data_IF_697277413606
#
_entry.id   IF_697277413606
#
_cell.length_a   1.000
_cell.length_b   1.000
_cell.length_c   1.000
_cell.angle_alpha   90.00
_cell.angle_beta   90.00
_cell.angle_gamma   90.00
#
_symmetry.space_group_name_H-M   'P 1'
#
loop_
_entity.id
_entity.type
_entity.pdbx_description
1 polymer ?
#
# COMPACT_ATOMS: atom_id res chain seq x y z
N UNK A 1 36.67 -96.06 -3.32
CA UNK A 1 35.70 -94.45 -3.91
C UNK A 1 35.11 -94.19 -4.52
N UNK A 2 33.80 -93.86 -3.88
CA UNK A 2 32.57 -93.18 -4.50
C UNK A 2 32.12 -92.00 -4.96
N UNK A 3 32.33 -91.64 -6.06
CA UNK A 3 32.30 -89.69 -6.41
C UNK A 3 31.28 -89.29 -6.31
N UNK A 4 30.11 -89.62 -6.08
CA UNK A 4 28.87 -88.99 -5.66
C UNK A 4 28.56 -88.23 -4.39
N UNK A 5 29.35 -88.98 -3.41
CA UNK A 5 29.54 -87.83 -2.08
C UNK A 5 30.23 -87.09 -1.83
N UNK A 6 31.05 -86.71 -2.86
CA UNK A 6 32.28 -86.00 -2.57
C UNK A 6 31.45 -84.63 -3.22
N UNK A 7 31.27 -84.70 -4.98
CA UNK A 7 30.44 -83.50 -5.08
C UNK A 7 29.15 -83.28 -4.76
N UNK A 8 28.31 -83.96 -4.01
CA UNK A 8 27.42 -83.27 -3.24
C UNK A 8 28.09 -82.61 -2.02
N UNK A 9 29.19 -83.24 -1.31
CA UNK A 9 29.58 -82.19 0.28
C UNK A 9 29.91 -81.04 -0.54
N UNK A 10 30.69 -80.80 -1.72
CA UNK A 10 31.23 -79.42 -2.35
C UNK A 10 30.13 -78.88 -2.69
N UNK A 11 28.80 -78.95 -3.48
CA UNK A 11 27.72 -78.56 -3.68
C UNK A 11 27.32 -78.03 -2.07
N UNK A 12 26.95 -78.49 -1.35
CA UNK A 12 26.38 -77.78 0.01
C UNK A 12 27.23 -76.85 0.47
N UNK A 13 28.68 -77.32 0.59
CA UNK A 13 29.90 -76.09 0.97
C UNK A 13 29.13 -74.75 0.15
N UNK A 14 29.25 -74.71 -1.28
CA UNK A 14 29.44 -73.33 -1.87
C UNK A 14 27.53 -72.82 -2.19
N UNK A 15 26.59 -73.60 -1.46
CA UNK A 15 25.38 -72.75 -0.77
C UNK A 15 25.61 -72.25 0.12
N UNK A 16 26.34 -72.83 1.34
CA UNK A 16 26.35 -72.51 2.58
C UNK A 16 27.29 -71.19 2.29
N UNK A 17 28.16 -70.99 1.60
CA UNK A 17 28.90 -69.83 0.98
C UNK A 17 28.06 -68.76 0.57
N UNK A 18 27.31 -69.36 -0.60
CA UNK A 18 26.65 -68.15 -1.46
C UNK A 18 25.48 -67.36 -0.60
N UNK A 19 25.43 -68.11 0.40
CA UNK A 19 24.13 -67.94 1.80
C UNK A 19 24.91 -67.20 2.84
N UNK A 20 26.02 -67.33 2.89
CA UNK A 20 26.96 -66.53 3.86
C UNK A 20 27.32 -64.99 3.54
N UNK A 21 27.39 -64.85 1.96
CA UNK A 21 27.86 -63.76 1.23
C UNK A 21 26.57 -63.28 0.76
N UNK A 22 25.44 -63.69 0.90
CA UNK A 22 24.14 -62.64 0.79
C UNK A 22 23.91 -62.23 2.13
N UNK A 23 23.79 -62.69 3.37
CA UNK A 23 23.87 -62.18 4.64
C UNK A 23 24.98 -60.89 4.84
N UNK A 24 26.27 -61.34 4.34
CA UNK A 24 27.06 -60.37 4.56
C UNK A 24 26.45 -58.89 3.43
N UNK A 25 26.50 -59.02 2.48
CA UNK A 25 25.44 -58.00 1.54
C UNK A 25 24.74 -57.51 2.10
N UNK A 26 23.33 -58.26 2.87
CA UNK A 26 21.90 -57.64 3.71
C UNK A 26 22.91 -56.80 4.42
N UNK A 27 23.62 -57.43 5.32
CA UNK A 27 24.10 -56.67 6.78
C UNK A 27 24.67 -55.23 6.12
N UNK A 28 25.58 -55.28 4.62
CA UNK A 28 26.04 -54.00 4.51
C UNK A 28 25.33 -53.18 3.78
N UNK A 29 24.26 -54.00 3.43
CA UNK A 29 23.22 -52.73 3.02
C UNK A 29 22.12 -52.03 3.70
N UNK A 30 22.30 -52.68 4.66
CA UNK A 30 21.03 -52.04 6.16
C UNK A 30 21.77 -51.41 6.70
N UNK A 31 23.23 -51.72 7.26
CA UNK A 31 24.38 -50.70 7.58
C UNK A 31 24.52 -49.13 6.45
N UNK A 32 24.65 -49.60 5.50
CA UNK A 32 24.59 -48.33 4.54
C UNK A 32 23.11 -47.62 4.38
N UNK A 33 21.78 -48.33 4.43
CA UNK A 33 20.76 -47.62 4.50
C UNK A 33 20.45 -46.88 6.22
N UNK A 34 20.72 -47.25 6.77
CA UNK A 34 21.00 -46.28 8.16
C UNK A 34 21.94 -45.39 8.21
N UNK A 35 23.46 -45.40 7.37
CA UNK A 35 23.71 -44.26 7.74
C UNK A 35 23.26 -43.53 6.68
N UNK A 36 22.35 -43.71 5.53
CA UNK A 36 22.44 -42.88 5.20
C UNK A 36 20.75 -42.23 5.51
N UNK A 37 19.84 -42.40 6.24
CA UNK A 37 18.97 -41.98 7.03
C UNK A 37 19.94 -41.39 8.08
N UNK A 38 20.85 -41.76 9.11
CA UNK A 38 20.97 -40.77 9.77
C UNK A 38 21.93 -39.74 9.46
N UNK A 39 22.52 -39.90 8.26
CA UNK A 39 22.97 -38.40 7.50
C UNK A 39 22.36 -37.34 7.24
N UNK A 40 21.03 -38.10 6.42
CA UNK A 40 19.60 -37.10 6.12
C UNK A 40 19.47 -36.58 7.45
N UNK A 41 19.10 -36.97 8.45
CA UNK A 41 18.52 -36.45 9.62
C UNK A 41 19.00 -35.76 9.76
N UNK A 42 20.76 -35.59 9.88
CA UNK A 42 22.02 -34.93 10.25
C UNK A 42 21.85 -33.67 9.52
N UNK A 43 22.09 -33.89 8.63
CA UNK A 43 21.85 -32.33 7.47
C UNK A 43 19.90 -31.57 7.44
N UNK A 44 19.17 -32.28 8.07
CA UNK A 44 17.70 -31.71 7.97
C UNK A 44 17.71 -30.81 9.36
N UNK A 45 18.27 -31.42 10.89
CA UNK A 45 19.03 -30.61 11.81
C UNK A 45 19.76 -29.57 11.54
N UNK A 46 20.77 -29.71 10.87
CA UNK A 46 21.83 -28.67 10.52
C UNK A 46 21.05 -26.98 10.01
N UNK A 47 20.10 -27.90 8.59
CA UNK A 47 19.34 -26.66 8.21
C UNK A 47 18.67 -25.86 8.69
N UNK A 48 17.78 -26.65 9.67
CA UNK A 48 16.82 -25.92 10.44
C UNK A 48 17.34 -25.47 11.39
N UNK A 49 18.87 -25.95 12.09
CA UNK A 49 19.38 -24.78 12.86
C UNK A 49 19.95 -24.02 12.27
N UNK A 50 20.69 -23.20 11.11
CA UNK A 50 20.66 -22.70 10.26
C UNK A 50 19.50 -22.02 10.06
N UNK A 51 18.40 -22.09 9.56
CA UNK A 51 17.26 -21.12 9.67
C UNK A 51 17.07 -20.23 10.46
N UNK A 52 17.11 -21.13 11.88
CA UNK A 52 16.71 -20.38 13.17
C UNK A 52 17.64 -19.48 13.46
N UNK A 53 18.95 -19.64 13.05
CA UNK A 53 19.79 -18.45 12.98
C UNK A 53 20.04 -17.41 12.34
N UNK A 54 19.08 -17.70 10.64
CA UNK A 54 19.26 -16.75 10.26
C UNK A 54 17.81 -15.87 10.07
N UNK A 55 16.75 -16.44 10.42
CA UNK A 55 15.16 -15.82 11.20
C UNK A 55 15.79 -15.14 12.58
N UNK A 56 16.76 -15.50 13.40
CA UNK A 56 16.69 -14.44 14.42
C UNK A 56 17.86 -13.34 13.99
N UNK A 57 18.33 -13.39 13.11
CA UNK A 57 19.35 -12.62 12.51
C UNK A 57 18.76 -11.74 12.10
N UNK A 58 17.64 -12.04 10.93
CA UNK A 58 16.40 -11.11 10.19
C UNK A 58 15.74 -10.31 11.27
N UNK A 59 15.51 -10.90 12.28
CA UNK A 59 14.32 -10.27 13.27
C UNK A 59 15.34 -9.44 13.83
N UNK A 60 16.57 -9.63 14.47
CA UNK A 60 17.18 -8.46 14.75
C UNK A 60 17.51 -7.15 14.41
N UNK A 61 17.78 -7.77 13.09
CA UNK A 61 18.17 -6.58 11.32
C UNK A 61 16.44 -5.58 11.45
N UNK A 62 15.67 -6.28 11.60
CA UNK A 62 14.45 -5.38 11.28
C UNK A 62 14.07 -4.47 12.48
N UNK A 63 14.31 -5.07 13.74
CA UNK A 63 14.25 -4.56 14.87
C UNK A 63 15.33 -3.69 15.05
N UNK A 64 16.58 -3.37 14.94
CA UNK A 64 17.57 -2.10 14.40
C UNK A 64 17.05 -0.82 13.49
N UNK A 65 16.29 -1.66 12.35
CA UNK A 65 15.81 -0.35 11.01
C UNK A 65 14.39 0.31 12.15
N UNK A 66 13.67 -0.44 12.97
CA UNK A 66 12.74 0.08 13.31
C UNK A 66 12.92 0.91 14.47
N UNK A 67 13.96 0.75 15.05
CA UNK A 67 14.46 1.81 15.80
C UNK A 67 15.16 2.58 15.65
N UNK A 68 15.72 2.56 14.67
CA UNK A 68 16.28 3.84 13.65
C UNK A 68 15.70 4.64 13.24
N UNK A 69 14.45 3.98 12.78
CA UNK A 69 13.22 4.98 12.14
C UNK A 69 12.49 5.64 12.66
N UNK A 70 12.22 5.07 14.24
CA UNK A 70 11.56 5.72 15.36
C UNK A 70 11.11 7.05 15.04
N UNK A 71 10.07 7.32 15.08
CA UNK A 71 10.08 8.81 15.50
C UNK A 71 9.39 9.20 16.55
N UNK A 72 10.42 10.20 17.23
CA UNK A 72 9.61 11.01 18.76
C UNK A 72 8.55 12.03 18.64
N UNK A 73 8.19 12.03 17.08
CA UNK A 73 6.95 13.01 17.11
C UNK A 73 5.42 12.92 17.58
N UNK A 74 4.77 13.38 18.60
CA UNK A 74 3.63 13.60 18.80
C UNK A 74 2.44 13.57 17.65
N UNK A 75 1.80 12.03 17.16
CA UNK A 75 0.98 11.90 16.74
C UNK A 75 0.06 13.15 16.00
N UNK A 76 -0.38 13.92 17.48
CA UNK A 76 -1.36 15.52 16.63
C UNK A 76 -0.71 16.34 16.06
N UNK A 77 0.56 16.44 17.01
CA UNK A 77 1.72 16.97 15.73
C UNK A 77 1.85 17.08 14.11
N UNK A 78 2.10 15.38 14.15
CA UNK A 78 1.93 14.85 12.92
C UNK A 78 1.35 15.11 11.89
N UNK A 79 -0.17 14.92 12.57
CA UNK A 79 -1.45 15.02 12.04
C UNK A 79 -1.64 16.99 11.60
N UNK A 80 -1.27 17.35 12.69
CA UNK A 80 -1.35 19.13 12.50
C UNK A 80 -0.39 19.64 11.23
N UNK A 81 1.12 18.93 11.07
CA UNK A 81 1.77 19.52 10.18
C UNK A 81 1.39 18.95 8.71
N UNK A 82 0.96 17.71 8.62
CA UNK A 82 0.51 17.22 7.13
C UNK A 82 -0.86 18.19 6.75
N UNK A 83 -1.74 18.59 7.86
CA UNK A 83 -2.69 19.38 7.91
C UNK A 83 -2.54 20.90 7.17
N UNK A 84 -1.17 21.45 7.40
CA UNK A 84 -0.74 22.76 7.43
C UNK A 84 0.01 22.51 5.95
N UNK A 85 0.67 21.68 5.85
CA UNK A 85 1.49 21.37 4.38
C UNK A 85 0.19 21.14 3.31
N UNK A 86 -0.79 20.39 3.65
CA UNK A 86 -1.69 19.91 2.41
C UNK A 86 -2.84 21.87 2.18
N UNK A 87 -2.54 22.68 3.38
CA UNK A 87 -3.64 23.70 3.19
C UNK A 87 -2.13 24.52 2.60
N UNK A 88 -1.48 24.30 2.89
CA UNK A 88 -0.04 25.40 2.09
C UNK A 88 0.26 24.86 0.49
N UNK A 89 -0.20 23.67 0.04
CA UNK A 89 -0.06 23.10 -0.69
C UNK A 89 -0.74 23.49 -2.37
N UNK A 90 -1.71 23.71 -2.18
CA UNK A 90 -2.56 24.55 -2.95
C UNK A 90 -2.29 26.20 -3.42
N UNK A 91 -1.02 26.71 -2.97
CA UNK A 91 -0.41 27.88 -3.12
C UNK A 91 1.44 27.71 -3.76
N UNK A 92 1.49 28.40 -4.36
CA UNK A 92 3.12 28.39 -4.86
C UNK A 92 3.78 28.29 -3.84
N UNK A 93 4.66 27.21 -3.63
CA UNK A 93 5.64 26.99 -4.63
C UNK A 93 5.08 25.69 -5.42
N UNK A 94 3.85 25.03 -4.47
CA UNK A 94 3.80 23.31 -4.98
C UNK A 94 2.56 23.66 -6.12
N UNK A 95 2.44 24.45 -6.50
CA UNK A 95 1.41 24.87 -8.31
C UNK A 95 2.06 24.81 -8.90
N UNK A 96 3.88 25.00 -9.35
CA UNK A 96 4.41 25.30 -10.55
C UNK A 96 4.33 23.80 -10.95
N UNK A 97 4.51 24.41 -12.63
CA UNK A 97 4.70 23.04 -13.20
C UNK A 97 6.19 22.26 -13.20
N UNK A 98 6.98 23.59 -13.05
CA UNK A 98 8.19 23.27 -13.04
C UNK A 98 9.16 22.65 -11.72
N UNK A 99 9.62 21.82 -12.00
CA UNK A 99 10.20 20.59 -10.46
C UNK A 99 11.56 21.27 -10.49
N UNK A 100 12.37 22.09 -10.81
CA UNK A 100 13.24 22.54 -10.65
C UNK A 100 13.38 23.98 -9.78
N UNK A 101 12.51 24.66 -10.48
CA UNK A 101 12.29 25.86 -9.50
C UNK A 101 11.67 25.44 -8.20
N UNK A 102 10.65 24.54 -7.92
CA UNK A 102 9.70 23.99 -6.59
C UNK A 102 10.80 23.06 -5.50
N UNK A 103 12.01 22.71 -6.47
CA UNK A 103 13.29 21.94 -5.62
C UNK A 103 14.57 22.68 -5.31
N UNK A 104 14.35 23.99 -5.99
CA UNK A 104 15.43 25.27 -5.63
C UNK A 104 14.83 25.64 -4.44
N UNK A 105 13.34 25.78 -4.21
CA UNK A 105 12.34 26.73 -2.99
C UNK A 105 13.28 25.97 -1.88
N UNK A 106 13.26 26.39 -0.89
CA UNK A 106 14.11 26.32 0.28
C UNK A 106 12.89 25.34 1.35
N UNK A 107 11.87 25.81 1.72
CA UNK A 107 10.90 25.54 2.38
C UNK A 107 9.84 24.13 1.75
N UNK A 108 10.13 24.22 0.13
CA UNK A 108 9.83 22.85 -0.12
C UNK A 108 10.28 22.22 0.18
N UNK A 109 12.18 21.73 -0.12
CA UNK A 109 13.27 21.02 0.62
C UNK A 109 13.02 20.60 2.12
N UNK A 110 12.42 21.48 2.75
CA UNK A 110 12.14 21.52 4.60
C UNK A 110 10.90 20.64 4.87
N UNK A 111 9.93 20.81 3.77
CA UNK A 111 8.38 20.20 3.61
C UNK A 111 8.70 18.53 3.13
N UNK A 112 9.38 18.74 2.25
CA UNK A 112 9.65 17.01 1.81
C UNK A 112 10.18 16.19 2.85
N UNK A 113 11.47 16.74 3.24
CA UNK A 113 12.74 16.36 4.29
C UNK A 113 11.83 15.66 5.45
N UNK A 114 10.50 16.93 6.00
CA UNK A 114 9.73 16.48 7.22
C UNK A 114 9.09 15.69 6.81
N UNK A 115 8.04 15.50 5.22
CA UNK A 115 7.31 14.25 4.87
C UNK A 115 8.10 12.79 5.20
N UNK A 116 8.79 13.10 4.63
CA UNK A 116 10.09 11.51 4.28
C UNK A 116 10.58 11.31 5.48
N UNK A 117 10.37 11.84 7.26
CA UNK A 117 10.52 11.46 8.72
C UNK A 117 9.33 10.99 8.90
N UNK A 118 8.25 11.30 8.77
CA UNK A 118 7.04 11.23 9.32
C UNK A 118 6.01 10.13 8.50
N UNK A 119 6.41 9.99 7.23
CA UNK A 119 5.70 8.89 6.64
C UNK A 119 7.09 7.80 6.52
N UNK A 120 6.27 6.37 6.54
CA UNK A 120 7.21 5.15 5.91
C UNK A 120 7.26 5.21 4.62
N UNK A 121 8.79 4.54 4.57
CA UNK A 121 8.97 4.66 2.62
C UNK A 121 8.03 3.42 2.13
N UNK A 122 7.23 2.66 2.20
CA UNK A 122 5.71 2.41 1.57
C UNK A 122 4.46 2.95 2.09
N UNK A 123 4.27 4.08 2.37
CA UNK A 123 3.12 4.91 2.98
C UNK A 123 2.09 4.78 2.29
N UNK A 124 0.90 4.43 1.89
CA UNK A 124 -0.08 4.00 1.04
C UNK A 124 -1.37 5.10 1.48
N UNK A 125 -1.79 6.01 -0.23
CA UNK A 125 -3.10 6.05 0.11
C UNK A 125 -4.14 5.31 -1.29
N UNK A 126 -4.83 5.04 -0.56
CA UNK A 126 -5.66 3.84 -1.60
C UNK A 126 -4.64 3.23 -2.45
N UNK A 127 -4.57 2.92 -3.62
CA UNK A 127 -3.84 2.53 -5.06
C UNK A 127 -1.94 2.74 -4.97
N UNK A 128 -1.50 4.14 -4.59
CA UNK A 128 -0.85 4.62 -4.76
C UNK A 128 -0.01 4.10 -3.16
N UNK A 129 1.25 3.45 -3.37
CA UNK A 129 2.11 3.27 -2.39
C UNK A 129 3.52 3.70 -2.48
N UNK A 130 4.49 4.21 -1.31
CA UNK A 130 5.52 5.14 -1.47
C UNK A 130 5.35 6.71 -1.82
N UNK A 131 6.37 6.93 -0.60
CA UNK A 131 6.20 8.70 -0.19
C UNK A 131 6.70 9.93 -1.50
N UNK A 132 7.26 8.94 -2.26
CA UNK A 132 7.13 9.81 -3.79
C UNK A 132 6.17 9.89 -4.43
N UNK A 133 5.14 8.66 -4.35
CA UNK A 133 4.14 8.59 -5.34
C UNK A 133 2.86 9.45 -4.61
N UNK A 134 3.23 9.36 -3.44
CA UNK A 134 2.07 9.90 -2.29
C UNK A 134 2.50 11.92 -2.38
N UNK A 135 3.43 12.07 -2.91
CA UNK A 135 4.01 13.50 -2.59
C UNK A 135 3.77 14.12 -4.08
N UNK A 136 4.29 13.14 -5.42
CA UNK A 136 3.95 13.44 -6.70
C UNK A 136 1.92 13.99 -6.94
N UNK A 137 1.38 12.91 -6.26
CA UNK A 137 -0.46 12.98 -6.13
C UNK A 137 -0.51 14.22 -5.56
N UNK A 138 -0.30 14.47 -4.34
CA UNK A 138 -0.50 15.83 -3.69
C UNK A 138 -0.42 17.09 -4.79
N UNK A 139 1.21 17.20 -5.39
CA UNK A 139 1.34 17.79 -6.85
C UNK A 139 0.32 18.17 -7.35
N UNK A 140 -0.52 16.27 -8.54
CA UNK A 140 -1.40 16.64 -8.90
C UNK A 140 -2.75 17.33 -8.77
N UNK A 141 -2.88 17.01 -7.42
CA UNK A 141 -3.78 18.05 -6.47
C UNK A 141 -4.14 19.46 -6.47
N UNK A 142 -2.69 20.06 -5.95
CA UNK A 142 -2.63 21.50 -6.12
C UNK A 142 -3.09 21.79 -7.31
N UNK A 143 -2.26 21.50 -8.67
CA UNK A 143 -3.04 21.77 -9.61
C UNK A 143 -4.20 21.51 -9.73
N UNK A 144 -5.33 21.02 -9.61
CA UNK A 144 -6.41 20.56 -10.11
C UNK A 144 -7.11 21.67 -9.18
N UNK A 145 -6.86 21.52 -7.56
CA UNK A 145 -7.82 22.59 -7.42
C UNK A 145 -7.84 24.00 -6.59
N UNK A 146 -6.43 24.32 -7.67
CA UNK A 146 -6.75 25.75 -7.62
C UNK A 146 -6.57 26.70 -6.40
N UNK A 147 -7.28 27.41 -5.99
CA UNK A 147 -6.92 28.66 -4.92
C UNK A 147 -8.44 27.71 -4.16
N UNK A 148 -8.19 26.64 -3.85
CA UNK A 148 -9.16 25.93 -2.69
C UNK A 148 -8.73 25.92 -1.71
N UNK A 149 -9.51 26.40 -0.59
CA UNK A 149 -8.84 26.13 0.98
C UNK A 149 -9.64 24.80 1.84
N UNK A 150 -8.61 24.76 2.28
CA UNK A 150 -8.93 23.60 3.50
C UNK A 150 -8.71 24.13 5.08
N UNK A 151 -9.76 23.73 5.51
CA UNK A 151 -9.99 24.23 7.44
C UNK A 151 -10.06 22.79 7.85
N UNK A 152 -9.03 22.88 8.84
CA UNK A 152 -8.96 21.65 9.80
C UNK A 152 -10.07 22.64 10.53
N UNK A 153 -10.92 21.33 11.41
CA UNK A 153 -12.29 21.83 12.16
C UNK A 153 -11.66 20.67 13.62
N UNK A 154 -11.37 19.28 13.41
CA UNK A 154 -10.91 19.42 14.44
C UNK A 154 -9.90 18.08 14.19
N UNK A 155 -8.92 17.25 15.32
CA UNK A 155 -8.37 15.94 15.18
C UNK A 155 -8.98 15.50 15.91
N UNK A 156 -9.11 13.80 15.82
CA UNK A 156 -9.64 12.63 17.25
C UNK A 156 -8.89 11.25 16.68
N UNK A 157 -8.81 11.05 18.09
CA UNK A 157 -7.84 9.33 17.92
C UNK A 157 -9.25 8.63 18.35
N UNK A 158 -9.50 7.74 16.97
CA UNK A 158 -10.49 7.16 16.76
C UNK A 158 -9.64 5.17 17.96
N UNK A 159 -8.72 4.79 17.54
CA UNK A 159 -8.56 3.63 18.30
C UNK A 159 -7.00 4.03 18.54
N UNK A 160 -6.16 3.21 19.01
CA UNK A 160 -4.64 3.33 19.58
C UNK A 160 -4.39 2.75 17.65
N UNK A 161 -3.32 3.93 17.12
CA UNK A 161 -2.64 3.90 16.38
C UNK A 161 -3.34 4.64 15.06
N UNK A 162 -4.85 4.89 15.13
CA UNK A 162 -5.48 5.58 13.91
C UNK A 162 -6.15 6.97 14.60
N UNK A 163 -5.56 7.65 13.86
CA UNK A 163 -5.95 9.37 14.47
C UNK A 163 -7.14 9.96 13.22
N UNK A 164 -7.76 10.41 13.10
CA UNK A 164 -9.19 11.56 11.99
C UNK A 164 -9.10 12.81 12.13
N UNK A 165 -8.58 13.05 11.27
CA UNK A 165 -8.61 14.65 11.23
C UNK A 165 -9.92 15.16 10.13
N UNK A 166 -10.58 15.72 10.59
CA UNK A 166 -12.04 16.32 10.07
C UNK A 166 -11.74 17.99 9.74
N UNK A 167 -12.12 18.24 8.13
CA UNK A 167 -12.07 19.77 7.65
C UNK A 167 -12.58 20.11 6.92
N UNK A 168 -12.85 21.40 6.51
CA UNK A 168 -13.64 21.62 5.28
C UNK A 168 -13.27 22.25 4.01
N UNK A 169 -13.63 21.95 2.85
CA UNK A 169 -12.83 21.64 1.63
C UNK A 169 -14.09 22.77 0.69
N UNK A 170 -13.34 24.13 0.93
CA UNK A 170 -13.98 25.67 -0.31
C UNK A 170 -13.06 25.43 -1.46
N UNK A 171 -14.02 25.13 -2.28
CA UNK A 171 -13.01 24.99 -3.43
C UNK A 171 -14.30 25.09 -5.05
N UNK A 172 -13.71 26.08 -5.74
CA UNK A 172 -14.66 26.15 -6.96
C UNK A 172 -14.30 25.17 -7.91
N UNK A 173 -15.50 24.69 -8.66
CA UNK A 173 -15.53 23.66 -9.48
C UNK A 173 -15.33 23.74 -10.77
N UNK A 174 -13.52 23.70 -11.11
CA UNK A 174 -13.18 24.06 -12.28
C UNK A 174 -13.24 23.34 -13.67
N UNK A 175 -13.31 23.07 -14.58
CA UNK A 175 -13.43 22.40 -15.92
C UNK A 175 -11.90 20.92 -15.34
N UNK A 176 -10.78 21.30 -15.10
CA UNK A 176 -9.98 20.42 -14.32
C UNK A 176 -10.35 19.56 -13.42
N UNK A 177 -11.62 19.73 -12.44
CA UNK A 177 -11.60 19.38 -11.74
C UNK A 177 -12.91 18.49 -12.24
N UNK A 178 -13.39 19.13 -13.08
CA UNK A 178 -14.75 17.92 -13.86
C UNK A 178 -13.85 16.76 -14.70
N UNK A 179 -13.21 17.24 -15.43
CA UNK A 179 -12.53 16.40 -15.92
C UNK A 179 -11.53 15.24 -15.24
N UNK A 180 -10.89 15.96 -14.22
CA UNK A 180 -10.67 14.46 -13.01
C UNK A 180 -11.30 13.66 -12.77
N UNK A 181 -12.27 14.59 -11.90
CA UNK A 181 -13.62 13.96 -11.10
C UNK A 181 -14.70 12.99 -11.78
N UNK A 182 -15.12 14.04 -13.22
CA UNK A 182 -16.58 13.57 -13.68
C UNK A 182 -16.31 13.23 -15.16
N UNK A 183 -14.97 12.39 -15.63
CA UNK A 183 -14.75 12.33 -17.17
C UNK A 183 -15.60 12.29 -18.00
N UNK A 184 -16.55 11.33 -17.39
CA UNK A 184 -17.82 11.00 -18.56
C UNK A 184 -18.89 11.58 -18.70
N UNK A 185 -18.62 13.46 -18.07
CA UNK A 185 -19.40 14.43 -18.60
C UNK A 185 -18.99 14.93 -19.43
N UNK A 186 -17.42 14.59 -20.10
CA UNK A 186 -16.91 15.10 -20.91
C UNK A 186 -17.51 14.57 -22.26
N UNK A 187 -18.00 13.35 -22.32
CA UNK A 187 -18.25 12.33 -23.19
C UNK A 187 -20.06 12.59 -23.69
N UNK A 188 -20.44 12.98 -22.83
CA UNK A 188 -21.96 13.15 -22.77
C UNK A 188 -22.15 14.62 -24.06
N UNK A 189 -22.22 14.07 -25.12
CA UNK A 189 -23.08 15.08 -26.74
C UNK A 189 -24.13 15.97 -26.38
N UNK A 190 -24.92 16.79 -26.10
CA UNK A 190 -26.43 17.04 -25.86
C UNK A 190 -26.76 15.75 -27.28
N UNK A 191 -28.14 15.65 -26.15
CA UNK A 191 -28.85 14.31 -26.83
C UNK A 191 -29.95 14.91 -27.72
N UNK A 192 -29.99 16.55 -27.94
CA UNK A 192 -31.09 17.00 -28.82
C UNK A 192 -30.48 18.02 -28.83
N UNK A 193 -30.29 19.31 -29.64
CA UNK A 193 -30.43 20.77 -29.92
C UNK A 193 -31.42 21.50 -29.46
N UNK A 194 -32.54 20.57 -28.31
CA UNK A 194 -33.91 21.59 -27.90
C UNK A 194 -33.71 20.88 -26.82
N UNK A 195 -32.66 20.62 -26.04
CA UNK A 195 -32.64 20.19 -24.45
C UNK A 195 -32.37 21.81 -23.80
N UNK A 196 -33.56 21.71 -22.54
CA UNK A 196 -34.10 23.30 -22.19
C UNK A 196 -32.93 23.27 -21.20
N UNK A 197 -32.15 22.30 -20.70
CA UNK A 197 -30.99 22.18 -19.48
C UNK A 197 -29.96 22.44 -20.28
N UNK A 198 -28.95 23.04 -19.93
CA UNK A 198 -27.41 22.98 -19.92
C UNK A 198 -26.97 21.52 -19.53
N UNK A 199 -26.37 21.15 -20.17
CA UNK A 199 -25.24 19.62 -19.85
C UNK A 199 -25.17 20.22 -18.46
N UNK A 200 -25.00 18.83 -17.68
CA UNK A 200 -24.58 18.65 -16.06
C UNK A 200 -22.98 19.32 -15.95
N UNK A 201 -21.90 19.45 -16.87
CA UNK A 201 -20.75 19.91 -16.89
C UNK A 201 -21.06 20.96 -16.55
N UNK A 202 -21.96 22.12 -16.87
CA UNK A 202 -22.42 23.52 -17.41
C UNK A 202 -22.44 24.02 -16.28
N UNK A 203 -23.73 23.07 -15.47
CA UNK A 203 -24.33 23.54 -14.74
C UNK A 203 -22.97 23.65 -13.25
N UNK A 204 -22.12 22.42 -13.04
CA UNK A 204 -21.02 22.57 -12.14
C UNK A 204 -20.28 23.16 -12.33
N UNK A 205 -19.21 23.35 -13.38
CA UNK A 205 -18.31 24.62 -13.26
C UNK A 205 -18.81 26.17 -13.08
N UNK A 206 -17.86 26.47 -12.21
CA UNK A 206 -18.08 27.54 -11.61
C UNK A 206 -18.31 28.01 -10.51
N UNK A 207 -19.07 26.81 -10.10
CA UNK A 207 -19.49 26.85 -8.73
C UNK A 207 -18.93 26.56 -7.57
N UNK A 208 -19.08 27.88 -6.37
CA UNK A 208 -18.31 27.50 -5.14
C UNK A 208 -19.21 26.77 -4.76
N UNK A 209 -18.35 25.26 -3.92
CA UNK A 209 -18.97 24.09 -2.76
C UNK A 209 -17.77 24.24 -2.12
N UNK A 210 -18.59 24.00 -0.92
CA UNK A 210 -17.95 23.86 0.64
C UNK A 210 -18.29 22.02 1.12
N UNK A 211 -17.35 21.36 1.23
CA UNK A 211 -17.57 20.05 1.34
C UNK A 211 -16.40 19.68 2.00
N UNK A 212 -17.35 18.37 2.91
CA UNK A 212 -16.95 17.65 4.53
C UNK A 212 -15.59 16.94 3.74
N UNK A 213 -14.41 16.78 4.61
CA UNK A 213 -13.19 16.54 4.43
C UNK A 213 -12.85 15.60 5.52
N UNK A 214 -12.14 14.82 5.60
CA UNK A 214 -11.87 13.63 6.43
C UNK A 214 -10.47 13.38 6.08
N UNK A 215 -9.11 12.66 6.95
CA UNK A 215 -7.99 11.80 6.61
C UNK A 215 -8.51 11.25 8.01
N UNK A 216 -8.14 9.89 7.96
CA UNK A 216 -7.81 8.84 8.80
C UNK A 216 -6.06 8.49 8.33
N UNK A 217 -5.27 8.83 9.31
CA UNK A 217 -4.15 8.65 9.68
C UNK A 217 -3.64 7.48 10.11
N UNK A 218 -3.35 6.36 9.70
CA UNK A 218 -2.81 5.19 9.72
C UNK A 218 -1.57 5.10 10.86
N UNK A 219 -1.09 4.64 11.70
CA UNK A 219 0.46 5.22 12.15
C UNK A 219 0.98 3.66 12.12
N UNK A 220 1.91 3.44 11.66
CA UNK A 220 3.20 2.07 12.40
C UNK A 220 3.73 1.87 13.67
N UNK A 221 2.79 1.02 14.34
CA UNK A 221 2.86 0.60 15.88
C UNK A 221 4.67 0.42 16.16
N UNK A 222 5.23 -0.14 15.32
CA UNK A 222 6.43 -0.18 15.41
C UNK A 222 7.37 1.05 15.17
N UNK A 223 7.25 1.65 14.35
CA UNK A 223 8.61 3.39 14.21
C UNK A 223 7.19 4.77 14.59
N UNK A 224 6.02 4.46 14.45
CA UNK A 224 5.43 5.59 15.01
C UNK A 224 4.69 6.59 13.86
N UNK A 225 5.30 6.12 12.91
CA UNK A 225 5.39 7.08 11.53
C UNK A 225 4.09 6.73 11.00
N UNK A 226 3.47 7.61 9.94
CA UNK A 226 2.16 7.28 9.06
C UNK A 226 2.41 6.53 8.05
N UNK A 227 1.75 5.18 8.73
CA UNK A 227 2.25 4.32 7.00
C UNK A 227 0.61 3.96 6.33
N UNK A 228 -0.14 4.87 6.65
CA UNK A 228 -1.33 4.81 5.64
C UNK A 228 -2.21 6.16 5.84
N UNK A 229 -2.70 7.34 4.60
CA UNK A 229 -4.03 7.81 4.23
C UNK A 229 -5.26 7.13 4.05
N UNK A 230 -6.15 7.52 4.50
CA UNK A 230 -7.31 7.06 3.90
C UNK A 230 -8.18 8.61 3.84
N UNK A 231 -8.24 9.40 2.98
CA UNK A 231 -8.65 10.93 2.77
C UNK A 231 -9.80 10.63 2.61
N UNK A 232 -11.30 11.33 2.98
CA UNK A 232 -12.53 11.15 2.11
C UNK A 232 -13.41 12.36 2.07
N UNK A 233 -13.98 12.48 1.32
CA UNK A 233 -14.85 13.91 0.80
C UNK A 233 -15.96 13.79 0.52
N UNK A 234 -17.13 14.42 1.37
CA UNK A 234 -18.63 14.22 0.86
C UNK A 234 -18.99 15.24 0.07
N UNK A 235 -19.28 15.30 -1.05
CA UNK A 235 -19.29 16.06 -1.84
C UNK A 235 -20.83 15.75 -2.67
N UNK A 236 -21.71 15.36 -2.00
CA UNK A 236 -23.06 15.07 -2.28
C UNK A 236 -24.37 16.00 -1.84
N UNK A 237 -24.25 16.69 -0.65
CA UNK A 237 -24.94 17.43 0.06
C UNK A 237 -24.51 18.83 -1.14
N UNK A 238 -23.48 19.26 -1.28
CA UNK A 238 -23.22 20.69 -2.31
C UNK A 238 -23.59 20.20 -3.68
N UNK A 239 -22.94 18.63 -4.73
CA UNK A 239 -23.93 18.45 -5.53
C UNK A 239 -25.15 18.61 -5.49
N UNK A 240 -26.01 18.19 -4.33
CA UNK A 240 -27.38 18.45 -4.73
C UNK A 240 -28.03 20.12 -4.46
N UNK A 241 -27.22 20.74 -3.74
CA UNK A 241 -27.40 22.01 -3.86
C UNK A 241 -27.86 22.89 -5.13
N UNK A 242 -26.46 22.21 -6.09
CA UNK A 242 -26.04 23.31 -7.29
C UNK A 242 -26.93 22.19 -8.04
N UNK A 243 -27.48 20.94 -8.16
CA UNK A 243 -27.92 20.38 -9.21
C UNK A 243 -29.64 20.38 -8.91
N UNK A 244 -30.18 20.53 -7.77
CA UNK A 244 -31.39 21.11 -7.18
C UNK A 244 -31.98 19.29 -6.97
N UNK A 245 -31.85 18.16 -7.85
CA UNK A 245 -32.70 16.88 -7.51
C UNK A 245 -31.19 15.78 -7.58
N UNK A 246 -31.61 14.53 -7.09
CA UNK A 246 -30.56 13.03 -6.89
C UNK A 246 -30.85 12.53 -7.98
N UNK A 247 -31.76 12.54 -9.15
CA UNK A 247 -31.05 12.11 -10.32
C UNK A 247 -30.30 12.62 -11.20
N UNK A 248 -29.67 14.02 -11.01
CA UNK A 248 -28.38 14.40 -11.75
C UNK A 248 -27.09 14.32 -10.56
N UNK A 249 -27.63 14.11 -9.53
CA UNK A 249 -26.44 14.05 -8.67
C UNK A 249 -26.41 12.43 -9.02
N UNK A 250 -27.31 11.55 -8.48
CA UNK A 250 -26.31 10.11 -9.14
C UNK A 250 -25.95 10.18 -10.73
N UNK A 251 -26.56 10.40 -11.41
CA UNK A 251 -25.92 11.14 -13.05
C UNK A 251 -24.46 11.41 -12.96
N UNK A 252 -24.35 12.69 -12.16
CA UNK A 252 -22.74 13.19 -11.68
C UNK A 252 -21.79 11.95 -10.71
N UNK A 253 -22.28 11.55 -10.14
CA UNK A 253 -21.56 10.28 -9.21
C UNK A 253 -21.38 9.05 -9.91
N UNK A 254 -22.28 8.71 -10.81
CA UNK A 254 -22.46 7.30 -11.00
C UNK A 254 -20.96 7.20 -12.73
N UNK A 255 -20.44 6.72 -12.31
CA UNK A 255 -19.34 6.32 -13.01
C UNK A 255 -19.00 4.98 -13.48
N UNK A 256 -19.32 4.34 -14.75
CA UNK A 256 -19.01 3.17 -15.22
C UNK A 256 -17.04 2.57 -15.35
N UNK A 257 -16.92 3.43 -15.36
CA UNK A 257 -15.45 3.22 -15.85
C UNK A 257 -14.29 3.99 -14.77
N UNK A 258 -14.39 4.54 -13.81
CA UNK A 258 -13.36 4.47 -12.89
C UNK A 258 -13.77 4.35 -11.27
N UNK A 259 -13.75 3.23 -10.99
CA UNK A 259 -13.65 3.38 -9.61
C UNK A 259 -13.25 4.44 -8.54
N UNK A 260 -11.71 4.99 -9.43
CA UNK A 260 -10.71 5.30 -8.61
C UNK A 260 -10.88 6.80 -8.40
N UNK A 261 -11.33 7.67 -9.30
CA UNK A 261 -11.20 8.71 -9.52
C UNK A 261 -11.67 9.31 -8.06
N UNK A 262 -12.60 8.81 -7.53
CA UNK A 262 -13.32 8.93 -6.16
C UNK A 262 -13.39 7.97 -5.26
N UNK A 263 -12.80 6.66 -5.79
CA UNK A 263 -13.13 5.46 -4.46
C UNK A 263 -12.35 5.22 -3.49
N UNK A 264 -11.68 6.06 -3.65
CA UNK A 264 -10.45 6.83 -2.36
C UNK A 264 -11.49 7.37 -1.01
N UNK A 265 -12.02 8.38 -1.77
CA UNK A 265 -12.80 9.33 -1.07
C UNK A 265 -14.11 9.32 -0.47
N UNK A 266 -14.82 7.82 -0.42
CA UNK A 266 -16.28 7.90 -0.06
C UNK A 266 -16.64 6.44 0.24
N UNK A 267 -15.49 5.57 0.87
CA UNK A 267 -15.47 4.57 1.57
C UNK A 267 -15.28 4.43 2.93
#
# INVERSE_FOLDING_TARGET
MSPSTEQEKVKYKQKCMKSEIRREQCRANQARYRNKQRSLQMNLESSVEELHQELCRLKRRRQDIVLAEKTDQNPWTIVAEVFHILQNSFRSPWKLENDEDMQNDVETRKTLEFLQNIFTSDAAMGKVSGIDELIDRWRRYSQYFGDAHLYLQRVESLTPGVMRATARLHVTITELIVRFAFPHLLEMEPVSKYDINPPLRERLVGQLVDCSFSIDFHFDEDNGRVARLEPRIDVIPELLRVLGNLSDVDEVCYSPKSPDAWGILNR
#
